data_IF_459314730827
#
_entry.id   IF_459314730827
#
_cell.length_a   1.000
_cell.length_b   1.000
_cell.length_c   1.000
_cell.angle_alpha   90.00
_cell.angle_beta   90.00
_cell.angle_gamma   90.00
#
_symmetry.space_group_name_H-M   'P 1'
#
loop_
_entity.id
_entity.type
_entity.pdbx_description
1 polymer ?
#
# COMPACT_ATOMS: atom_id res chain seq x y z
N UNK A 1 6.30 -18.42 -79.03
CA UNK A 1 6.94 -17.70 -79.95
C UNK A 1 5.59 -16.86 -80.13
N UNK A 2 5.64 -15.97 -80.80
CA UNK A 2 6.85 -14.75 -81.40
C UNK A 2 6.90 -13.35 -79.87
N UNK A 3 8.26 -13.23 -79.96
CA UNK A 3 9.07 -12.45 -80.78
C UNK A 3 8.78 -10.61 -80.81
N UNK A 4 9.43 -10.02 -79.72
CA UNK A 4 10.82 -8.79 -79.73
C UNK A 4 9.53 -7.44 -80.68
N UNK A 5 10.04 -6.46 -79.80
CA UNK A 5 10.16 -5.55 -80.18
C UNK A 5 10.91 -4.45 -79.26
N UNK A 6 12.13 -4.01 -79.71
CA UNK A 6 13.21 -3.06 -78.35
C UNK A 6 13.26 -1.70 -79.35
N UNK A 7 13.18 -0.76 -78.04
CA UNK A 7 13.00 1.01 -78.92
C UNK A 7 13.95 1.66 -78.11
N UNK A 8 14.67 3.07 -78.76
CA UNK A 8 15.78 3.22 -78.10
C UNK A 8 15.71 4.28 -76.77
N UNK A 9 16.54 4.49 -76.33
CA UNK A 9 16.68 5.77 -75.53
C UNK A 9 17.28 7.03 -76.27
N UNK A 10 16.90 8.21 -75.73
CA UNK A 10 17.09 9.38 -75.70
C UNK A 10 18.45 9.84 -74.93
N UNK A 11 19.42 10.55 -75.28
CA UNK A 11 20.54 11.22 -74.16
C UNK A 11 20.10 12.26 -74.19
N UNK A 12 20.63 12.51 -72.63
CA UNK A 12 19.85 13.95 -72.35
C UNK A 12 21.05 14.52 -71.48
N UNK A 13 21.30 15.94 -72.21
CA UNK A 13 22.51 16.92 -71.66
C UNK A 13 22.43 16.95 -70.04
N UNK A 14 23.78 17.04 -69.80
CA UNK A 14 23.91 17.43 -68.24
C UNK A 14 24.21 19.18 -68.36
N UNK A 15 23.20 19.62 -67.64
CA UNK A 15 23.65 21.10 -67.35
C UNK A 15 24.03 21.30 -65.99
N UNK A 16 25.10 21.46 -65.50
CA UNK A 16 25.75 21.64 -64.58
C UNK A 16 24.97 23.05 -63.81
N UNK A 17 24.05 22.49 -62.60
CA UNK A 17 24.09 23.79 -61.37
C UNK A 17 25.51 23.63 -59.76
N UNK A 18 25.86 24.93 -59.80
CA UNK A 18 26.91 25.09 -58.67
C UNK A 18 25.76 25.37 -57.75
N UNK A 19 26.21 24.18 -56.97
CA UNK A 19 25.53 24.18 -55.44
C UNK A 19 26.38 25.55 -54.48
N UNK A 20 26.11 26.53 -53.44
CA UNK A 20 27.19 27.06 -52.73
C UNK A 20 26.40 26.60 -51.42
N UNK A 21 27.40 25.88 -50.77
CA UNK A 21 27.07 25.48 -49.87
C UNK A 21 27.09 26.75 -48.26
N UNK A 22 25.62 26.69 -47.79
CA UNK A 22 25.38 27.22 -46.97
C UNK A 22 26.37 26.59 -45.23
N UNK A 23 26.20 26.79 -44.53
CA UNK A 23 26.38 26.24 -42.98
C UNK A 23 25.47 25.72 -42.32
N UNK A 24 25.08 24.47 -42.06
CA UNK A 24 24.07 24.18 -41.46
C UNK A 24 24.27 24.67 -40.13
N UNK A 25 23.59 24.84 -39.73
CA UNK A 25 22.98 25.61 -38.33
C UNK A 25 22.80 24.66 -36.98
N UNK A 26 23.66 24.54 -36.28
CA UNK A 26 24.13 23.71 -35.30
C UNK A 26 22.61 23.80 -34.68
N UNK A 27 21.90 22.54 -34.76
CA UNK A 27 20.49 22.09 -34.28
C UNK A 27 20.56 22.08 -32.27
N UNK A 28 20.41 23.60 -32.00
CA UNK A 28 20.85 23.15 -30.37
C UNK A 28 19.76 21.72 -29.82
N UNK A 29 20.41 20.62 -29.26
CA UNK A 29 19.40 19.70 -28.66
C UNK A 29 18.68 20.50 -27.84
N UNK A 30 17.59 20.42 -27.14
CA UNK A 30 16.64 20.41 -26.03
C UNK A 30 17.63 20.21 -25.15
N UNK A 31 18.19 20.47 -24.11
CA UNK A 31 18.52 20.67 -22.61
C UNK A 31 17.68 19.26 -21.68
N UNK A 32 17.91 18.75 -21.43
CA UNK A 32 17.44 17.10 -20.61
C UNK A 32 16.65 17.86 -19.67
N UNK A 33 15.42 17.69 -19.65
CA UNK A 33 14.50 18.06 -18.59
C UNK A 33 14.88 18.06 -17.58
N UNK A 34 15.22 19.38 -16.34
CA UNK A 34 16.00 19.18 -14.67
C UNK A 34 14.80 17.66 -14.47
N UNK A 35 15.15 16.79 -13.97
CA UNK A 35 14.88 15.93 -12.91
C UNK A 35 14.18 16.61 -12.33
N UNK A 36 12.85 16.62 -11.87
CA UNK A 36 12.54 17.15 -10.79
C UNK A 36 13.27 16.90 -9.63
N UNK A 37 13.69 17.28 -8.56
CA UNK A 37 14.54 17.15 -7.61
C UNK A 37 13.49 16.62 -6.68
N UNK A 38 13.87 15.33 -6.18
CA UNK A 38 12.83 14.40 -5.05
C UNK A 38 13.16 15.47 -3.85
N UNK A 39 12.28 16.07 -3.67
CA UNK A 39 12.40 16.44 -2.09
C UNK A 39 12.54 15.82 -1.23
N UNK A 40 13.86 15.97 -0.23
CA UNK A 40 14.48 14.99 0.78
C UNK A 40 13.11 14.83 1.65
N UNK A 41 12.78 13.80 1.69
CA UNK A 41 11.95 13.23 3.14
C UNK A 41 12.52 13.64 4.42
N UNK A 42 11.50 13.72 5.22
CA UNK A 42 12.39 14.26 6.81
C UNK A 42 12.93 12.76 7.17
N UNK A 43 13.96 13.10 8.23
CA UNK A 43 14.97 12.13 8.68
C UNK A 43 13.47 11.31 9.48
N UNK A 44 12.80 10.61 9.00
CA UNK A 44 11.95 9.36 10.17
C UNK A 44 12.56 8.06 10.05
N UNK A 45 12.53 7.75 10.83
CA UNK A 45 13.38 6.40 11.03
C UNK A 45 12.33 4.83 12.07
N UNK A 46 10.98 5.61 12.38
CA UNK A 46 9.95 4.63 13.29
C UNK A 46 8.58 4.95 12.53
N UNK A 47 7.76 4.20 11.30
CA UNK A 47 6.77 4.34 10.61
C UNK A 47 5.70 3.17 11.33
N UNK A 48 4.46 3.77 12.02
CA UNK A 48 3.58 2.92 12.09
C UNK A 48 2.63 3.01 11.14
N UNK A 49 2.08 1.97 10.22
CA UNK A 49 0.32 2.11 9.68
C UNK A 49 -0.35 1.43 10.98
N UNK A 50 -1.33 1.90 10.80
CA UNK A 50 -2.35 1.35 11.40
C UNK A 50 -3.95 1.19 10.18
N UNK A 51 -4.31 -0.18 9.83
CA UNK A 51 -4.81 0.03 8.72
C UNK A 51 -6.71 -0.43 9.41
N UNK A 52 -7.59 0.48 8.68
CA UNK A 52 -9.11 0.23 9.21
C UNK A 52 -9.45 -0.81 7.77
N UNK A 53 -10.87 -0.78 7.62
CA UNK A 53 -11.78 -1.08 7.30
C UNK A 53 -13.00 -0.63 7.02
N UNK A 54 -13.55 -0.92 5.36
CA UNK A 54 -14.07 -0.12 4.55
C UNK A 54 -14.91 0.81 4.84
N UNK A 55 -14.58 1.90 5.03
CA UNK A 55 -15.21 3.27 5.07
C UNK A 55 -14.74 4.19 4.05
N UNK A 56 -15.99 4.96 3.53
CA UNK A 56 -15.72 5.93 2.59
C UNK A 56 -15.18 7.16 2.94
N UNK A 57 -14.58 7.64 2.67
CA UNK A 57 -13.89 9.10 3.12
C UNK A 57 -15.66 10.43 3.32
N UNK A 58 -16.23 10.21 3.06
CA UNK A 58 -17.35 10.64 2.84
C UNK A 58 -18.14 10.22 4.29
N UNK A 59 -18.30 9.21 4.50
CA UNK A 59 -18.64 8.63 5.57
C UNK A 59 -17.57 8.90 6.76
N UNK A 60 -16.34 8.99 6.81
CA UNK A 60 -15.51 9.31 7.33
C UNK A 60 -15.63 10.50 7.94
N UNK A 61 -14.95 11.58 6.81
CA UNK A 61 -14.60 12.72 7.51
C UNK A 61 -15.75 13.96 6.71
N UNK A 62 -16.77 13.27 6.56
CA UNK A 62 -18.15 14.08 6.30
C UNK A 62 -18.66 14.53 7.91
N UNK A 63 -19.33 15.14 7.77
CA UNK A 63 -20.28 16.12 8.41
C UNK A 63 -22.30 15.73 8.36
N UNK A 64 -22.26 15.36 9.91
CA UNK A 64 -21.57 14.68 10.77
C UNK A 64 -20.87 13.25 10.78
N UNK A 65 -19.71 12.78 11.41
CA UNK A 65 -19.12 11.84 11.65
C UNK A 65 -19.11 11.46 13.29
N UNK A 66 -19.58 10.01 13.13
CA UNK A 66 -19.74 9.09 14.88
C UNK A 66 -18.07 9.07 15.22
N UNK A 67 -17.21 9.47 14.47
CA UNK A 67 -16.08 9.07 14.25
C UNK A 67 -15.15 10.30 14.96
N UNK A 68 -15.91 11.00 16.22
CA UNK A 68 -15.01 12.07 16.30
C UNK A 68 -13.46 12.50 16.49
N UNK A 69 -12.84 11.71 16.80
CA UNK A 69 -11.47 11.60 17.13
C UNK A 69 -10.59 11.38 15.71
N UNK A 70 -11.02 10.23 15.11
CA UNK A 70 -10.49 9.96 13.80
C UNK A 70 -11.07 11.09 13.11
N UNK A 71 -11.81 11.76 12.17
CA UNK A 71 -12.47 12.78 11.71
C UNK A 71 -12.17 14.07 12.07
N UNK A 72 -11.86 14.72 13.29
CA UNK A 72 -11.57 15.62 13.54
C UNK A 72 -10.59 16.29 14.52
N UNK A 73 -9.97 15.19 15.63
CA UNK A 73 -9.07 15.46 16.42
C UNK A 73 -7.97 14.95 16.09
N UNK A 74 -7.64 14.14 15.39
CA UNK A 74 -6.35 13.53 14.55
C UNK A 74 -6.11 14.56 13.27
N UNK A 75 -6.95 14.92 12.63
CA UNK A 75 -6.27 16.37 11.17
C UNK A 75 -6.47 17.15 11.78
N UNK A 76 -6.53 17.41 13.00
CA UNK A 76 -6.40 18.60 13.72
C UNK A 76 -4.85 18.91 14.38
N UNK A 77 -4.23 17.64 14.51
CA UNK A 77 -2.74 17.56 14.74
C UNK A 77 -1.62 17.08 13.38
N UNK A 78 -2.56 16.54 12.93
CA UNK A 78 -1.68 16.37 11.57
C UNK A 78 -2.00 16.62 10.27
N UNK A 79 -1.95 15.94 9.68
CA UNK A 79 -2.51 16.37 8.09
C UNK A 79 -3.57 15.30 7.71
N UNK A 80 -4.60 15.50 6.80
CA UNK A 80 -5.64 14.75 5.83
C UNK A 80 -5.31 14.73 4.50
N UNK A 81 -5.07 14.07 4.21
CA UNK A 81 -5.45 13.46 2.66
C UNK A 81 -6.33 13.08 2.22
N UNK A 82 -6.78 14.14 1.24
CA UNK A 82 -8.50 13.78 0.97
C UNK A 82 -8.41 13.57 -0.06
N UNK A 83 -7.45 12.93 -0.46
CA UNK A 83 -7.55 12.34 -2.25
C UNK A 83 -6.66 10.99 -1.91
N UNK A 84 -6.89 10.47 -0.96
CA UNK A 84 -6.33 8.94 -0.96
C UNK A 84 -7.30 7.98 -1.13
N UNK A 85 -7.07 7.08 -2.01
CA UNK A 85 -7.42 5.94 -2.68
C UNK A 85 -6.95 4.65 -2.49
N UNK A 86 -8.10 3.76 -2.23
CA UNK A 86 -8.12 2.20 -2.38
C UNK A 86 -7.62 1.69 -3.66
N UNK A 87 -6.46 0.67 -3.74
CA UNK A 87 -6.29 0.01 -5.17
C UNK A 87 -7.25 -1.11 -5.95
N UNK A 88 -8.05 -1.47 -5.18
CA UNK A 88 -9.55 -2.55 -5.33
C UNK A 88 -10.58 -2.84 -4.08
N UNK A 89 -11.05 -3.51 -4.64
CA UNK A 89 -12.13 -4.24 -3.59
C UNK A 89 -11.48 -5.66 -3.51
N UNK A 90 -12.25 -6.21 -2.38
CA UNK A 90 -11.89 -6.91 -1.21
C UNK A 90 -10.80 -6.66 -0.51
N UNK A 91 -10.38 -6.97 0.61
CA UNK A 91 -9.50 -6.57 1.62
C UNK A 91 -8.42 -7.14 1.60
N UNK A 92 -8.13 -8.48 1.37
CA UNK A 92 -6.81 -8.92 1.35
C UNK A 92 -6.16 -8.18 -0.07
N UNK A 93 -6.29 -8.07 -1.01
CA UNK A 93 -5.53 -7.36 -2.36
C UNK A 93 -4.89 -5.76 -2.09
N UNK A 94 -5.36 -5.23 -1.01
CA UNK A 94 -4.96 -4.28 -0.79
C UNK A 94 -4.09 -3.98 0.50
N UNK A 95 -4.04 -5.27 1.17
CA UNK A 95 -3.54 -5.47 2.61
C UNK A 95 -1.44 -6.11 1.73
N UNK A 96 -1.98 -6.85 0.26
CA UNK A 96 -0.83 -7.70 0.12
C UNK A 96 -0.05 -6.36 -1.20
N UNK A 97 -0.99 -5.38 -1.40
CA UNK A 97 -0.34 -4.39 -2.11
C UNK A 97 0.66 -3.54 -1.27
N UNK A 98 0.07 -3.37 0.12
CA UNK A 98 0.67 -2.12 1.09
C UNK A 98 2.27 -2.96 1.26
N UNK A 99 2.27 -4.41 1.10
CA UNK A 99 3.38 -4.54 1.58
C UNK A 99 4.27 -5.08 0.50
N UNK A 100 3.87 -5.29 -0.75
CA UNK A 100 4.65 -6.19 -2.13
C UNK A 100 4.76 -5.40 -3.63
N UNK A 101 3.69 -4.52 -3.29
CA UNK A 101 3.21 -3.86 -4.45
C UNK A 101 2.65 -4.41 -5.77
N UNK A 102 2.32 -5.68 -5.34
CA UNK A 102 2.11 -6.90 -6.17
C UNK A 102 0.03 -6.30 -6.73
N UNK A 103 -0.21 -6.08 -7.63
CA UNK A 103 -1.80 -6.01 -8.35
C UNK A 103 -2.67 -7.45 -7.47
N UNK A 104 -3.97 -6.66 -7.16
CA UNK A 104 -5.01 -8.15 -6.93
C UNK A 104 -4.98 -9.02 -7.80
N UNK A 105 -5.51 -10.11 -7.51
CA UNK A 105 -5.66 -11.10 -8.63
C UNK A 105 -6.83 -11.57 -8.10
N UNK A 106 -7.08 -13.17 -8.88
CA UNK A 106 -8.48 -13.33 -8.85
C UNK A 106 -8.86 -14.32 -7.12
N UNK A 107 -7.44 -14.69 -6.96
CA UNK A 107 -8.07 -15.37 -5.54
C UNK A 107 -8.09 -14.28 -4.33
N UNK A 108 -7.02 -13.10 -4.42
CA UNK A 108 -7.14 -12.10 -3.53
C UNK A 108 -8.57 -11.34 -3.76
N UNK A 109 -8.83 -11.37 -4.54
CA UNK A 109 -10.48 -10.45 -4.84
C UNK A 109 -11.75 -11.52 -4.36
N UNK A 110 -11.21 -12.37 -3.74
CA UNK A 110 -12.28 -13.42 -3.14
C UNK A 110 -11.74 -13.65 -1.53
N UNK A 111 -10.70 -12.85 -1.45
CA UNK A 111 -10.09 -12.89 0.18
C UNK A 111 -9.89 -14.35 0.48
N UNK A 112 -8.97 -15.32 -0.45
CA UNK A 112 -8.78 -16.44 -0.11
C UNK A 112 -9.58 -17.22 0.38
N UNK A 113 -10.26 -17.69 -0.01
CA UNK A 113 -11.41 -18.60 0.66
C UNK A 113 -10.78 -20.15 0.67
N UNK A 114 -9.50 -20.35 -0.06
CA UNK A 114 -8.75 -21.47 0.54
C UNK A 114 -7.61 -21.05 0.49
N UNK A 115 -6.58 -21.17 1.68
CA UNK A 115 -4.80 -20.30 1.75
C UNK A 115 -4.53 -21.17 1.41
N UNK A 116 -3.97 -21.07 -0.23
CA UNK A 116 -3.53 -22.10 -1.20
C UNK A 116 -2.33 -21.25 -1.56
N UNK A 117 -1.28 -21.89 -2.30
CA UNK A 117 0.01 -21.47 -2.85
C UNK A 117 -0.74 -20.64 -4.05
N UNK A 118 0.03 -19.64 -4.60
CA UNK A 118 0.43 -18.48 -5.66
C UNK A 118 0.52 -19.47 -7.05
N UNK A 119 -0.22 -20.36 -7.88
CA UNK A 119 -0.11 -20.37 -9.18
C UNK A 119 0.45 -20.03 -9.92
N UNK A 120 1.80 -19.29 -10.58
CA UNK A 120 2.54 -18.80 -11.18
C UNK A 120 2.12 -18.82 -12.97
N UNK A 121 1.36 -18.19 -13.75
CA UNK A 121 1.63 -18.54 -14.95
C UNK A 121 2.89 -18.31 -16.09
N UNK A 122 3.84 -17.59 -15.23
CA UNK A 122 4.99 -17.32 -15.94
C UNK A 122 6.17 -17.26 -14.98
N UNK A 123 7.48 -18.23 -15.46
CA UNK A 123 8.56 -18.10 -14.46
C UNK A 123 9.16 -16.88 -13.66
N UNK A 124 8.74 -15.60 -14.33
CA UNK A 124 10.08 -14.35 -13.43
C UNK A 124 8.83 -13.19 -13.63
N UNK A 125 8.76 -12.32 -12.34
CA UNK A 125 8.60 -11.11 -12.66
C UNK A 125 8.57 -10.28 -13.80
N UNK A 126 7.22 -9.90 -14.26
CA UNK A 126 6.99 -9.18 -15.32
C UNK A 126 8.04 -7.73 -15.22
N UNK A 127 8.05 -6.68 -16.82
CA UNK A 127 8.88 -5.63 -16.22
C UNK A 127 8.13 -4.24 -14.56
N UNK A 128 7.10 -4.81 -14.44
CA UNK A 128 6.34 -3.69 -13.28
C UNK A 128 6.72 -4.95 -12.06
N UNK A 129 7.25 -5.95 -11.86
CA UNK A 129 7.50 -6.36 -10.54
C UNK A 129 6.57 -7.07 -10.20
N UNK A 130 5.12 -7.59 -11.56
CA UNK A 130 4.59 -8.45 -11.13
C UNK A 130 4.31 -9.94 -11.46
N UNK A 131 3.98 -10.82 -10.21
CA UNK A 131 4.26 -12.42 -10.95
C UNK A 131 2.75 -12.38 -11.49
N UNK A 132 2.44 -13.01 -12.97
CA UNK A 132 1.22 -13.31 -13.30
C UNK A 132 0.81 -14.64 -12.70
N UNK A 133 -0.79 -14.91 -12.43
CA UNK A 133 -1.06 -16.31 -12.04
C UNK A 133 -2.17 -15.68 -11.31
N UNK A 134 -2.34 -16.73 -10.11
CA UNK A 134 -3.61 -16.48 -9.24
C UNK A 134 -3.22 -17.39 -7.84
N UNK A 135 -3.49 -16.53 -6.82
CA UNK A 135 -3.57 -17.29 -5.61
C UNK A 135 -3.05 -16.80 -4.17
N UNK A 136 -2.58 -17.29 -3.16
CA UNK A 136 -2.63 -16.66 -1.90
C UNK A 136 -1.34 -16.56 -1.66
N UNK A 137 -0.82 -17.24 -1.69
CA UNK A 137 0.63 -17.38 -0.60
C UNK A 137 1.54 -17.26 -2.01
N UNK A 138 2.47 -15.76 -1.90
CA UNK A 138 3.29 -15.84 -2.63
C UNK A 138 4.49 -16.22 -2.92
N UNK A 139 5.07 -16.72 -3.52
CA UNK A 139 6.43 -17.76 -3.50
C UNK A 139 7.53 -16.57 -3.54
N UNK A 140 8.78 -16.94 -2.69
CA UNK A 140 9.79 -16.78 -2.29
C UNK A 140 10.17 -15.81 -3.67
N UNK A 141 9.91 -16.24 -4.59
CA UNK A 141 11.11 -14.98 -5.74
C UNK A 141 9.96 -13.65 -5.84
N UNK A 142 8.68 -13.23 -4.75
CA UNK A 142 7.98 -12.15 -5.35
C UNK A 142 8.98 -11.23 -3.36
N UNK A 143 9.65 -10.73 -3.73
CA UNK A 143 9.76 -9.61 -3.22
C UNK A 143 8.47 -8.95 -1.78
N UNK A 144 9.04 -8.85 -0.61
CA UNK A 144 7.94 -8.23 0.58
C UNK A 144 8.76 -6.82 0.79
N UNK A 145 7.97 -6.06 1.67
CA UNK A 145 8.56 -4.98 2.47
C UNK A 145 9.91 -5.34 3.37
N UNK A 146 8.90 -6.54 4.62
CA UNK A 146 10.21 -6.97 5.34
C UNK A 146 10.96 -7.28 4.69
N UNK A 147 11.20 -8.50 3.64
CA UNK A 147 13.00 -8.93 3.10
C UNK A 147 13.34 -7.42 2.72
N UNK A 148 12.82 -6.73 2.22
CA UNK A 148 13.54 -5.31 2.24
C UNK A 148 14.48 -4.38 3.42
N UNK A 149 13.32 -4.82 4.16
CA UNK A 149 13.85 -3.89 5.77
C UNK A 149 14.65 -4.74 5.94
N UNK A 150 14.74 -6.32 6.23
CA UNK A 150 16.03 -6.71 7.47
C UNK A 150 17.03 -6.59 6.84
N UNK A 151 17.22 -7.06 4.94
CA UNK A 151 18.13 -6.85 4.15
C UNK A 151 18.77 -5.42 4.41
N UNK A 152 18.14 -4.27 4.59
CA UNK A 152 18.54 -3.02 4.55
C UNK A 152 18.99 -2.62 6.16
N UNK A 153 19.13 -3.78 6.97
CA UNK A 153 18.97 -3.97 8.40
C UNK A 153 18.28 -3.32 9.49
N UNK A 154 17.14 -2.79 8.76
CA UNK A 154 15.88 -2.13 9.52
C UNK A 154 14.74 -3.42 10.41
N UNK A 155 14.51 -3.50 10.87
CA UNK A 155 13.15 -4.34 11.76
C UNK A 155 11.91 -3.85 11.58
N UNK A 156 11.19 -4.70 11.73
CA UNK A 156 9.99 -5.09 11.57
C UNK A 156 8.87 -5.59 12.51
N UNK A 157 7.56 -5.05 12.43
CA UNK A 157 6.73 -6.19 12.93
C UNK A 157 5.45 -6.01 12.91
N UNK A 158 4.69 -6.71 12.81
CA UNK A 158 2.76 -7.10 12.77
C UNK A 158 2.03 -7.15 13.69
N UNK A 159 1.31 -6.26 14.23
CA UNK A 159 0.19 -6.35 15.62
C UNK A 159 -0.93 -6.62 15.12
N UNK A 160 -1.60 -7.79 15.57
CA UNK A 160 -2.85 -8.07 15.16
C UNK A 160 -3.55 -8.26 16.23
N UNK A 161 -4.56 -7.14 16.15
CA UNK A 161 -5.54 -7.85 17.65
C UNK A 161 -6.68 -9.15 17.54
N UNK A 162 -6.55 -9.86 18.82
CA UNK A 162 -7.51 -10.74 18.89
C UNK A 162 -6.16 -12.18 17.95
N UNK A 163 -5.32 -11.99 17.43
CA UNK A 163 -4.41 -13.11 16.99
C UNK A 163 -4.17 -14.26 17.85
N UNK A 164 -4.61 -15.53 17.90
CA UNK A 164 -4.37 -16.65 18.61
C UNK A 164 -5.24 -16.39 19.59
N UNK A 165 -6.25 -15.91 20.07
CA UNK A 165 -7.48 -15.94 21.31
C UNK A 165 -8.01 -17.08 21.36
N UNK A 166 -8.23 -17.90 20.15
CA UNK A 166 -8.99 -19.37 20.01
C UNK A 166 -7.87 -20.10 19.33
N UNK A 167 -7.13 -20.72 19.75
CA UNK A 167 -5.54 -21.71 19.25
C UNK A 167 -6.67 -22.59 18.32
N UNK A 168 -7.86 -23.09 18.31
CA UNK A 168 -8.56 -23.93 17.50
C UNK A 168 -8.65 -23.60 16.18
N UNK A 169 -8.25 -21.75 15.79
CA UNK A 169 -8.77 -21.17 14.52
C UNK A 169 -7.41 -20.77 14.41
N UNK A 170 -6.38 -19.92 15.04
CA UNK A 170 -5.20 -19.46 14.47
C UNK A 170 -4.17 -19.96 15.72
N UNK A 171 -2.74 -19.99 15.46
CA UNK A 171 -1.94 -19.80 16.20
C UNK A 171 -1.76 -18.33 17.21
N UNK A 172 -0.80 -18.21 18.19
CA UNK A 172 -1.09 -16.89 18.94
C UNK A 172 0.15 -16.54 18.31
N UNK A 173 0.63 -16.38 17.28
CA UNK A 173 1.98 -16.11 16.58
C UNK A 173 1.77 -16.64 15.02
N UNK A 174 2.42 -15.55 13.74
CA UNK A 174 2.01 -16.19 12.70
C UNK A 174 0.60 -16.97 12.22
N UNK A 175 -0.41 -16.16 12.84
CA UNK A 175 -1.98 -16.92 12.74
C UNK A 175 -2.40 -16.91 11.45
N UNK A 176 -1.92 -18.51 10.73
CA UNK A 176 -2.98 -18.30 9.62
C UNK A 176 -2.98 -20.29 9.43
N UNK A 177 -4.10 -20.53 8.83
CA UNK A 177 -4.20 -22.08 8.46
C UNK A 177 -3.20 -22.37 7.80
N UNK A 178 -3.12 -24.19 8.02
CA UNK A 178 -2.20 -24.58 7.25
C UNK A 178 -2.51 -24.06 5.77
N UNK A 179 -1.12 -24.28 4.74
CA UNK A 179 -1.45 -24.00 3.11
C UNK A 179 -2.64 -25.26 2.48
N UNK A 180 -3.28 -24.91 1.93
CA UNK A 180 -4.25 -25.58 1.23
C UNK A 180 -5.38 -26.24 1.62
N UNK A 181 -6.07 -25.33 2.91
CA UNK A 181 -7.03 -25.18 3.92
C UNK A 181 -7.87 -24.20 3.40
N UNK A 182 -9.22 -24.61 3.85
CA UNK A 182 -10.24 -23.51 3.45
C UNK A 182 -9.95 -22.42 4.77
N UNK A 183 -9.61 -21.20 4.48
CA UNK A 183 -9.41 -20.17 5.34
C UNK A 183 -10.93 -20.09 6.33
N UNK A 184 -10.35 -20.10 7.71
CA UNK A 184 -11.80 -20.07 8.85
C UNK A 184 -11.33 -19.21 9.42
N UNK A 185 -11.00 -18.31 9.67
CA UNK A 185 -10.06 -17.15 10.10
C UNK A 185 -10.79 -15.37 9.49
N UNK A 186 -11.79 -15.45 8.52
CA UNK A 186 -12.16 -14.53 7.78
C UNK A 186 -13.17 -14.11 8.52
N UNK A 187 -14.07 -14.82 9.26
CA UNK A 187 -15.50 -15.06 9.97
C UNK A 187 -14.90 -14.49 11.45
N UNK A 188 -15.94 -14.18 12.14
CA UNK A 188 -15.23 -13.49 13.68
C UNK A 188 -16.12 -14.47 14.37
N UNK A 189 -15.46 -15.05 15.74
CA UNK A 189 -16.23 -15.38 16.41
C UNK A 189 -16.28 -14.94 17.94
N UNK A 190 -17.49 -15.52 18.43
CA UNK A 190 -17.86 -14.31 20.01
C UNK A 190 -16.16 -13.99 20.56
N UNK A 191 -14.80 -15.11 20.68
CA UNK A 191 -13.68 -15.09 21.55
C UNK A 191 -12.94 -14.70 20.81
N UNK A 192 -13.42 -14.44 19.24
CA UNK A 192 -12.15 -14.42 18.47
C UNK A 192 -12.45 -13.38 17.24
N UNK A 193 -12.15 -12.45 17.05
CA UNK A 193 -12.13 -11.88 16.01
C UNK A 193 -11.39 -11.61 14.99
N UNK A 194 -10.08 -12.03 15.43
CA UNK A 194 -8.82 -11.76 14.43
C UNK A 194 -8.92 -12.52 12.93
N UNK A 195 -8.90 -11.36 11.60
CA UNK A 195 -8.61 -12.17 10.76
C UNK A 195 -7.65 -12.47 9.29
N UNK A 196 -7.34 -13.17 9.08
CA UNK A 196 -5.74 -13.85 8.78
C UNK A 196 -6.14 -12.98 7.09
N UNK A 197 -6.90 -12.65 6.27
CA UNK A 197 -7.33 -12.08 5.02
C UNK A 197 -6.42 -10.14 5.92
N UNK A 198 -6.27 -9.92 6.72
CA UNK A 198 -5.81 -8.42 6.98
C UNK A 198 -4.46 -7.95 7.99
N UNK A 199 -3.86 -9.66 7.84
CA UNK A 199 -2.69 -9.62 8.07
C UNK A 199 -1.69 -10.17 6.72
N UNK A 200 -1.18 -9.65 5.94
CA UNK A 200 -0.02 -9.70 4.42
C UNK A 200 1.01 -10.85 4.27
N UNK A 201 0.81 -10.50 5.72
CA UNK A 201 2.56 -11.17 6.10
C UNK A 201 2.40 -12.89 6.27
N UNK A 202 1.80 -13.52 6.19
CA UNK A 202 0.98 -14.83 6.16
C UNK A 202 1.08 -15.15 4.68
N UNK A 203 1.23 -14.33 4.01
CA UNK A 203 1.01 -15.12 2.61
C UNK A 203 2.01 -14.37 1.74
N UNK A 204 3.03 -14.72 2.64
CA UNK A 204 4.53 -14.74 1.67
C UNK A 204 5.26 -16.00 2.18
N UNK A 205 5.56 -16.82 1.12
CA UNK A 205 6.62 -17.98 1.71
C UNK A 205 8.18 -17.67 2.04
N UNK A 206 8.50 -16.26 2.24
CA UNK A 206 9.62 -15.55 2.38
C UNK A 206 9.50 -15.69 3.86
N UNK A 207 8.15 -15.51 4.49
CA UNK A 207 8.11 -15.23 5.51
C UNK A 207 7.70 -16.40 6.72
N UNK A 208 6.34 -17.32 5.86
CA UNK A 208 5.90 -18.07 6.46
C UNK A 208 6.97 -19.37 6.56
N UNK A 209 7.87 -20.20 5.52
CA UNK A 209 8.76 -20.92 5.62
C UNK A 209 9.75 -20.75 6.71
N UNK A 210 9.69 -19.65 7.17
CA UNK A 210 10.82 -19.60 8.49
C UNK A 210 9.87 -19.46 9.77
N UNK A 211 9.55 -20.74 10.10
CA UNK A 211 8.83 -20.35 11.40
C UNK A 211 9.39 -19.44 12.73
N UNK A 212 10.61 -19.00 13.02
CA UNK A 212 11.11 -18.05 13.97
C UNK A 212 10.75 -16.82 13.20
N UNK A 213 11.08 -16.11 12.05
CA UNK A 213 10.79 -15.26 11.31
C UNK A 213 8.97 -14.70 11.63
N UNK A 214 8.63 -15.65 11.19
CA UNK A 214 7.37 -15.20 11.27
C UNK A 214 6.69 -15.46 12.83
N UNK A 215 7.19 -16.02 13.81
CA UNK A 215 6.41 -15.82 15.37
C UNK A 215 7.30 -14.93 16.09
N UNK A 216 8.39 -14.69 15.85
CA UNK A 216 9.28 -13.03 15.47
C UNK A 216 8.23 -11.77 15.79
N UNK A 217 7.97 -11.66 14.54
CA UNK A 217 7.58 -10.71 13.49
C UNK A 217 5.77 -10.37 13.45
N UNK A 218 5.20 -11.46 13.39
CA UNK A 218 3.45 -11.71 13.18
C UNK A 218 2.75 -11.65 15.15
N UNK A 219 3.00 -10.52 15.37
CA UNK A 219 2.52 -10.82 16.52
C UNK A 219 1.64 -10.66 17.23
N UNK A 220 0.94 -11.01 18.65
CA UNK A 220 -1.10 -10.25 18.98
C UNK A 220 -0.85 -9.03 19.20
N UNK A 221 -1.12 -8.35 19.26
CA UNK A 221 -1.47 -6.23 19.20
C UNK A 221 -1.22 -6.19 20.45
N UNK A 222 -1.19 -6.97 21.79
CA UNK A 222 -1.43 -6.78 22.76
C UNK A 222 -0.01 -6.63 23.26
N UNK A 223 1.09 -7.48 22.49
CA UNK A 223 2.37 -6.87 22.58
C UNK A 223 3.29 -5.37 22.64
N UNK A 224 2.25 -4.86 22.02
CA UNK A 224 2.54 -3.32 21.28
C UNK A 224 3.28 -2.27 22.49
N UNK A 225 2.34 -2.31 23.39
CA UNK A 225 2.82 -1.89 24.80
C UNK A 225 4.48 -2.02 25.21
N UNK A 226 4.58 -3.35 24.96
CA UNK A 226 6.23 -3.37 25.68
C UNK A 226 7.37 -3.03 24.82
N UNK A 227 6.57 -3.56 23.72
CA UNK A 227 7.73 -3.15 22.13
C UNK A 227 7.96 -1.08 21.80
N UNK A 228 6.74 -0.43 21.99
CA UNK A 228 6.78 0.74 22.86
C UNK A 228 7.55 1.59 23.69
N UNK A 229 8.02 0.51 24.63
CA UNK A 229 8.90 0.92 25.97
C UNK A 229 10.25 1.71 26.15
N UNK A 230 10.68 1.77 24.81
CA UNK A 230 11.99 2.50 24.08
C UNK A 230 12.10 2.48 22.64
N UNK A 231 13.38 3.74 22.09
CA UNK A 231 13.57 3.28 21.21
C UNK A 231 13.87 2.57 20.43
N UNK A 232 14.81 1.53 21.22
CA UNK A 232 16.09 -0.15 20.85
C UNK A 232 14.59 -0.80 20.45
N UNK A 233 13.79 -1.06 21.52
CA UNK A 233 12.65 -2.05 21.40
C UNK A 233 11.59 -1.79 20.01
N UNK A 234 11.79 -0.32 19.71
CA UNK A 234 10.35 -0.26 18.98
C UNK A 234 10.92 -0.72 17.11
N UNK A 235 10.07 -1.46 16.90
CA UNK A 235 10.26 -1.83 15.28
C UNK A 235 10.39 -0.73 14.88
N UNK A 236 11.65 -0.18 13.70
CA UNK A 236 11.27 0.58 12.61
C UNK A 236 10.13 0.69 11.52
N UNK A 237 9.58 -0.34 11.42
CA UNK A 237 8.51 -0.61 10.46
C UNK A 237 7.33 -1.12 11.30
N UNK A 238 6.23 -0.82 11.95
CA UNK A 238 4.99 -1.52 13.02
C UNK A 238 4.27 -1.04 11.43
N UNK A 239 3.39 -2.45 11.70
CA UNK A 239 2.00 -2.99 10.86
C UNK A 239 1.10 -3.34 11.90
N UNK A 240 0.19 -2.52 12.29
CA UNK A 240 -1.02 -2.43 13.17
C UNK A 240 -2.62 -2.64 12.68
N UNK A 241 -3.28 -4.22 12.60
CA UNK A 241 -4.69 -4.26 12.11
C UNK A 241 -5.30 -4.59 13.50
N UNK A 242 -6.63 -4.05 13.57
CA UNK A 242 -7.87 -3.96 14.40
C UNK A 242 -8.25 -5.44 13.96
N UNK A 243 -9.01 -6.01 15.00
CA UNK A 243 -9.68 -6.97 14.65
C UNK A 243 -10.89 -6.88 13.81
N UNK A 244 -12.01 -7.64 13.42
CA UNK A 244 -13.46 -7.40 12.29
C UNK A 244 -14.18 -6.62 13.34
N UNK A 245 -14.20 -6.74 14.68
CA UNK A 245 -15.27 -5.35 15.34
C UNK A 245 -14.23 -4.25 15.37
N UNK A 246 -13.22 -3.91 15.42
CA UNK A 246 -12.15 -2.71 16.23
C UNK A 246 -12.23 -1.63 14.76
N UNK A 247 -12.01 -2.66 13.88
CA UNK A 247 -11.24 -2.24 12.29
C UNK A 247 -12.45 -1.45 11.79
N UNK A 248 -13.77 -1.37 12.14
CA UNK A 248 -15.13 -1.05 11.01
C UNK A 248 -15.30 -2.00 10.07
N UNK A 249 -14.96 -2.84 10.17
CA UNK A 249 -15.96 -3.90 9.06
C UNK A 249 -17.13 -4.28 9.43
N UNK A 250 -17.28 -4.81 10.80
CA UNK A 250 -18.55 -5.51 11.28
C UNK A 250 -19.48 -4.27 11.80
N UNK A 251 -20.62 -3.71 11.49
CA UNK A 251 -21.34 -2.52 11.74
C UNK A 251 -22.14 -3.10 13.35
N UNK A 252 -22.20 -4.38 13.32
CA UNK A 252 -22.46 -5.05 14.37
C UNK A 252 -21.46 -6.22 15.11
N UNK A 253 -20.64 -5.84 16.05
CA UNK A 253 -19.86 -7.20 16.36
C UNK A 253 -20.59 -8.42 16.59
N UNK A 254 -20.17 -9.34 16.83
CA UNK A 254 -20.55 -10.96 16.68
C UNK A 254 -20.63 -10.94 18.49
N UNK A 255 -20.20 -10.24 19.36
CA UNK A 255 -19.62 -10.31 20.86
C UNK A 255 -20.62 -8.83 21.27
N UNK A 256 -22.10 -8.68 20.19
CA UNK A 256 -23.28 -7.82 20.53
C UNK A 256 -22.45 -6.15 21.07
N UNK A 257 -21.27 -5.52 20.89
CA UNK A 257 -20.49 -4.82 20.46
C UNK A 257 -21.00 -3.90 19.23
N UNK A 258 -21.25 -2.72 19.89
CA UNK A 258 -21.61 -1.38 18.26
C UNK A 258 -19.94 -1.35 17.63
N UNK A 259 -20.04 -1.71 16.16
CA UNK A 259 -18.78 -2.08 15.52
C UNK A 259 -19.01 -0.29 14.67
N UNK A 260 -18.32 -0.52 12.83
CA UNK A 260 -18.44 0.47 12.52
C UNK A 260 -17.50 1.66 12.67
N UNK A 261 -17.57 2.89 12.87
CA UNK A 261 -16.75 4.01 12.91
C UNK A 261 -16.75 4.17 14.60
N UNK A 262 -17.50 4.37 15.22
CA UNK A 262 -17.85 4.16 17.03
C UNK A 262 -16.68 3.20 17.49
N UNK A 263 -16.77 2.00 17.09
CA UNK A 263 -16.16 1.09 17.08
C UNK A 263 -14.56 1.53 16.86
N UNK A 264 -14.39 2.24 15.61
CA UNK A 264 -12.88 2.47 15.27
C UNK A 264 -12.40 3.71 16.15
N UNK A 265 -13.12 4.51 16.21
CA UNK A 265 -13.22 5.87 17.18
C UNK A 265 -12.73 5.84 19.08
N UNK A 266 -12.98 4.33 19.24
CA UNK A 266 -13.10 3.88 20.76
C UNK A 266 -11.62 3.12 20.73
N UNK A 267 -11.11 2.47 19.16
CA UNK A 267 -9.48 1.78 18.96
C UNK A 267 -8.79 2.91 18.74
N UNK A 268 -9.10 3.58 18.00
CA UNK A 268 -7.83 4.91 17.89
C UNK A 268 -7.68 5.42 19.07
N UNK A 269 -8.72 5.94 19.78
CA UNK A 269 -8.48 6.58 21.32
C UNK A 269 -7.99 6.16 22.27
N UNK A 270 -7.79 4.43 22.21
CA UNK A 270 -6.35 3.68 23.02
C UNK A 270 -5.29 4.20 22.65
N UNK A 271 -5.28 3.35 20.67
CA UNK A 271 -4.05 3.04 20.76
C UNK A 271 -2.97 4.38 20.38
N UNK A 272 -3.55 5.59 19.27
CA UNK A 272 -2.86 6.38 18.73
C UNK A 272 -2.34 7.13 20.07
N UNK A 273 -2.71 7.04 21.16
CA UNK A 273 -1.76 8.61 22.19
C UNK A 273 -0.71 7.65 22.93
N UNK A 274 -0.99 5.98 23.15
CA UNK A 274 0.00 4.70 23.54
C UNK A 274 1.63 5.12 22.32
N UNK A 275 1.03 5.28 20.82
CA UNK A 275 2.20 4.73 20.43
C UNK A 275 3.08 6.76 20.26
N UNK A 276 1.66 7.89 20.22
CA UNK A 276 2.66 9.21 19.67
C UNK A 276 3.60 9.55 21.28
N UNK A 277 3.18 9.02 22.97
CA UNK A 277 3.81 9.34 23.69
C UNK A 277 5.01 8.15 23.68
N UNK A 278 4.98 7.43 23.28
CA UNK A 278 6.43 6.37 22.91
C UNK A 278 7.48 7.02 22.25
N UNK A 279 8.54 6.56 23.22
CA UNK A 279 10.29 7.57 22.92
C UNK A 279 10.94 7.43 20.98
N UNK A 280 10.33 6.33 20.69
CA UNK A 280 10.36 6.27 19.33
C UNK A 280 9.99 7.22 18.69
N UNK A 281 8.29 7.31 18.76
CA UNK A 281 7.07 8.57 17.77
C UNK A 281 7.82 9.93 18.19
N UNK A 282 8.38 10.18 19.62
CA UNK A 282 8.59 11.53 19.70
C UNK A 282 10.43 11.70 19.29
N UNK A 283 10.54 10.69 18.83
CA UNK A 283 12.46 10.89 18.42
C UNK A 283 11.96 11.43 16.67
N UNK A 284 11.31 10.00 16.41
CA UNK A 284 11.26 10.69 14.76
C UNK A 284 9.90 9.87 13.82
N UNK A 285 8.97 9.49 14.66
CA UNK A 285 8.37 8.90 14.18
C UNK A 285 7.32 9.22 13.05
N UNK A 286 6.96 8.39 12.40
CA UNK A 286 5.75 9.09 11.38
C UNK A 286 4.15 7.90 11.68
N UNK A 287 3.14 7.91 12.24
CA UNK A 287 2.58 7.21 12.31
C UNK A 287 1.09 7.94 11.05
N UNK A 288 1.01 6.63 9.91
CA UNK A 288 -0.27 6.67 8.84
C UNK A 288 -1.39 5.47 9.59
N UNK A 289 -2.92 6.12 9.68
CA UNK A 289 -4.01 5.95 9.50
C UNK A 289 -4.70 5.56 8.32
N UNK A 290 -5.10 5.02 7.78
CA UNK A 290 -5.87 4.73 6.78
C UNK A 290 -6.79 3.54 6.82
N UNK A 291 -7.86 3.38 5.91
CA UNK A 291 -8.45 1.94 5.60
C UNK A 291 -8.16 1.50 4.30
N UNK A 292 -8.77 0.09 4.07
CA UNK A 292 -8.00 -0.91 2.97
C UNK A 292 -8.83 -0.58 1.79
N UNK A 293 -9.87 -0.26 1.92
CA UNK A 293 -11.05 -0.09 0.76
C UNK A 293 -12.43 0.88 1.55
N UNK A 294 -13.55 1.26 0.40
CA UNK A 294 -14.04 2.08 0.39
C UNK A 294 -15.71 0.72 0.88
N UNK A 295 -16.43 1.59 1.22
CA UNK A 295 -17.49 0.41 1.27
C UNK A 295 -18.35 0.17 0.52
N UNK A 296 -17.79 0.36 -0.86
CA UNK A 296 -18.20 0.29 -2.06
C UNK A 296 -19.65 0.90 -2.94
N UNK A 297 -19.66 2.12 -1.68
CA UNK A 297 -20.70 2.81 -2.27
C UNK A 297 -20.68 4.24 -2.82
N UNK A 298 -22.41 4.19 -3.87
CA UNK A 298 -22.25 5.71 -4.58
C UNK A 298 -21.10 5.89 -5.37
N UNK A 299 -20.96 6.99 -6.25
CA UNK A 299 -20.39 6.87 -7.05
C UNK A 299 -18.52 7.00 -6.92
N UNK A 300 -17.94 6.95 -5.52
CA UNK A 300 -17.10 7.31 -5.42
C UNK A 300 -16.52 5.65 -4.52
N UNK A 301 -17.01 4.80 -4.28
CA UNK A 301 -17.30 3.76 -4.17
C UNK A 301 -16.07 2.90 -4.87
N UNK A 302 -16.21 2.93 -6.04
CA UNK A 302 -14.93 2.11 -7.00
C UNK A 302 -14.09 3.12 -7.52
N UNK A 303 -13.68 4.36 -7.02
CA UNK A 303 -12.74 5.26 -7.92
C UNK A 303 -10.97 4.92 -7.57
N UNK A 304 -10.93 6.00 -8.49
CA UNK A 304 -9.55 6.08 -8.38
C UNK A 304 -8.98 6.73 -8.40
N UNK A 305 -7.08 6.86 -8.44
CA UNK A 305 -6.30 7.83 -8.44
C UNK A 305 -5.41 7.77 -9.52
N UNK A 306 -4.76 7.47 -9.63
CA UNK A 306 -3.43 6.76 -9.99
C UNK A 306 -3.07 5.78 -10.89
N UNK A 307 -4.02 6.04 -11.81
CA UNK A 307 -4.22 4.41 -12.68
C UNK A 307 -3.91 3.42 -12.43
N UNK A 308 -4.56 3.37 -11.15
CA UNK A 308 -4.57 1.64 -10.66
C UNK A 308 -4.61 0.58 -11.61
N UNK A 309 -3.40 -0.52 -11.41
CA UNK A 309 -3.91 -0.96 -12.35
C UNK A 309 -4.81 -2.53 -12.02
N UNK A 310 -5.27 -3.85 -12.78
CA UNK A 310 -4.98 -5.07 -12.37
C UNK A 310 -4.21 -5.34 -12.58
N UNK A 311 -3.64 -6.52 -11.92
CA UNK A 311 -2.90 -7.91 -12.24
C UNK A 311 -3.00 -8.14 -13.91
N UNK A 312 -1.91 -7.86 -14.42
CA UNK A 312 -1.28 -7.65 -16.20
C UNK A 312 -1.89 -9.42 -16.80
N UNK A 313 -2.91 -9.44 -17.60
CA UNK A 313 -4.11 -10.12 -18.04
C UNK A 313 -4.98 -10.36 -17.30
N UNK A 314 -5.07 -10.21 -15.86
CA UNK A 314 -6.77 -9.92 -15.60
C UNK A 314 -7.38 -9.98 -16.15
N UNK A 315 -8.93 -10.46 -16.11
CA UNK A 315 -10.27 -10.03 -16.66
C UNK A 315 -10.92 -8.64 -16.50
N UNK A 316 -10.59 -8.83 -15.07
CA UNK A 316 -11.20 -7.59 -14.18
C UNK A 316 -10.49 -6.55 -13.64
N UNK A 317 -11.51 -5.43 -13.48
CA UNK A 317 -10.53 -4.09 -12.53
C UNK A 317 -10.29 -4.76 -11.42
N UNK A 318 -9.53 -4.19 -10.73
CA UNK A 318 -9.70 -4.29 -9.61
C UNK A 318 -10.90 -3.69 -8.42
N UNK A 319 -11.69 -2.30 -8.86
CA UNK A 319 -12.96 -2.46 -8.07
C UNK A 319 -13.82 -3.09 -8.69
N UNK A 320 -15.21 -3.11 -7.86
CA UNK A 320 -16.43 -3.79 -8.29
C UNK A 320 -17.04 -3.23 -9.47
N UNK A 321 -16.99 -2.06 -9.45
CA UNK A 321 -18.18 -1.35 -10.15
C UNK A 321 -17.27 -0.38 -11.03
N UNK A 322 -15.88 -0.15 -10.84
CA UNK A 322 -14.91 0.83 -11.34
C UNK A 322 -13.17 0.57 -11.17
N UNK A 323 -12.47 1.45 -11.93
CA UNK A 323 -11.08 0.83 -11.57
C UNK A 323 -10.01 0.78 -9.67
N UNK A 324 -10.70 1.23 -9.20
CA UNK A 324 -10.45 1.01 -7.69
C UNK A 324 -11.27 0.43 -6.67
N UNK A 325 -10.60 0.81 -5.24
CA UNK A 325 -10.93 0.68 -4.19
C UNK A 325 -11.79 1.60 -3.76
N UNK A 326 -12.05 3.18 -4.00
CA UNK A 326 -12.86 4.10 -3.77
C UNK A 326 -11.54 5.31 -3.10
N UNK A 327 -12.26 6.07 -2.73
CA UNK A 327 -11.97 7.08 -2.02
C UNK A 327 -12.30 7.19 -0.16
N UNK A 328 -11.02 6.60 0.23
CA UNK A 328 -11.16 6.48 1.57
C UNK A 328 -10.53 8.05 2.56
N UNK A 329 -9.43 8.44 1.79
CA UNK A 329 -8.43 9.44 3.23
C UNK A 329 -7.41 8.46 3.63
N UNK A 330 -6.54 9.63 4.71
CA UNK A 330 -5.50 9.04 5.59
C UNK A 330 -5.35 10.29 6.46
N UNK A 331 -4.68 9.91 7.51
CA UNK A 331 -3.86 10.87 8.42
C UNK A 331 -2.96 10.27 8.39
N UNK A 332 -2.02 11.42 8.61
CA UNK A 332 -0.61 11.36 9.15
C UNK A 332 0.04 12.40 10.05
N UNK A 333 0.50 11.20 11.05
CA UNK A 333 0.86 12.32 12.64
C UNK A 333 2.20 12.30 12.82
N UNK A 334 2.84 13.06 12.75
CA UNK A 334 4.33 12.91 13.16
C UNK A 334 4.88 14.90 13.89
N UNK A 335 5.68 14.72 14.27
CA UNK A 335 6.96 15.94 14.33
C UNK A 335 7.27 16.65 13.07
N UNK A 336 7.14 16.11 11.97
CA UNK A 336 7.52 16.79 10.59
C UNK A 336 6.30 17.40 9.96
N UNK A 337 5.20 17.04 10.24
CA UNK A 337 3.90 17.40 9.97
C UNK A 337 3.11 18.76 10.87
N UNK A 338 2.91 19.73 9.56
CA UNK A 338 1.97 20.76 9.95
C UNK A 338 0.43 20.66 10.82
N UNK A 339 0.06 20.37 11.77
CA UNK A 339 -0.85 20.60 12.69
C UNK A 339 -1.69 21.05 11.69
N UNK A 340 -3.14 20.59 11.34
CA UNK A 340 -4.42 21.23 10.23
C UNK A 340 -3.68 21.02 8.89
N UNK A 341 -2.93 20.69 8.24
CA UNK A 341 -2.47 20.56 7.00
C UNK A 341 -3.64 19.60 6.15
N UNK A 342 -3.86 19.84 4.92
CA UNK A 342 -5.09 19.50 3.93
C UNK A 342 -4.16 18.98 3.21
N UNK A 343 -3.92 18.11 2.60
CA UNK A 343 -3.50 17.66 1.18
C UNK A 343 -4.64 16.99 0.36
N UNK A 344 -4.45 17.76 -0.70
CA UNK A 344 -5.12 17.45 -1.99
C UNK A 344 -4.62 16.96 -3.20
N UNK A 345 -3.36 16.25 -3.03
CA UNK A 345 -2.87 15.29 -3.92
C UNK A 345 -3.40 13.89 -3.85
N UNK A 346 -3.14 13.79 -5.24
CA UNK A 346 -3.74 11.85 -4.90
C UNK A 346 -2.80 10.91 -4.64
N UNK A 347 -2.77 10.13 -3.82
CA UNK A 347 -2.77 8.92 -3.52
C UNK A 347 -3.22 7.80 -3.35
N UNK A 348 -2.37 6.45 -3.21
CA UNK A 348 -2.96 5.46 -3.31
C UNK A 348 -1.94 4.49 -2.21
N UNK A 349 -2.41 3.41 -2.46
CA UNK A 349 -1.85 2.30 -1.65
C UNK A 349 -0.44 1.55 -1.69
N UNK A 350 -0.21 2.38 -3.33
CA UNK A 350 0.66 2.26 -3.81
C UNK A 350 1.75 3.17 -3.83
N UNK A 351 0.82 4.44 -3.44
CA UNK A 351 2.03 5.70 -2.80
C UNK A 351 2.28 5.77 -1.38
N UNK A 352 1.80 4.76 -0.68
CA UNK A 352 1.94 4.51 0.95
C UNK A 352 3.35 3.48 1.32
N UNK A 353 3.40 2.53 0.08
CA UNK A 353 4.59 1.60 -0.20
C UNK A 353 5.86 2.44 -0.42
N UNK A 354 5.88 3.02 -1.83
CA UNK A 354 6.66 3.89 -2.16
C UNK A 354 6.90 4.77 -1.45
N UNK A 355 6.16 5.56 -0.35
CA UNK A 355 6.76 6.64 0.50
C UNK A 355 7.25 5.76 1.57
N UNK A 356 7.01 4.65 2.33
CA UNK A 356 7.79 3.60 2.97
C UNK A 356 9.31 3.27 2.91
N UNK A 357 9.08 2.94 1.35
CA UNK A 357 10.24 2.45 0.95
C UNK A 357 11.38 3.65 1.06
N UNK A 358 10.80 4.96 0.29
CA UNK A 358 11.50 6.27 0.02
C UNK A 358 12.32 6.60 1.52
N UNK A 359 11.51 6.34 2.62
CA UNK A 359 11.66 6.80 4.03
C UNK A 359 13.10 5.73 4.33
N UNK A 360 13.06 4.55 4.35
CA UNK A 360 14.46 3.80 4.69
C UNK A 360 15.36 3.55 3.19
N UNK A 361 14.91 4.49 1.93
CA UNK A 361 16.10 4.50 1.34
C UNK A 361 16.10 2.93 0.19
N UNK A 362 14.92 2.14 0.17
CA UNK A 362 14.55 0.93 -0.23
C UNK A 362 14.10 1.24 -1.37
N UNK A 363 14.53 0.10 -2.82
CA UNK A 363 14.19 0.10 -3.81
C UNK A 363 12.86 -0.18 -3.87
N UNK A 364 11.91 0.92 -4.84
CA UNK A 364 10.27 0.76 -5.22
C UNK A 364 9.66 -0.86 -5.59
N UNK A 365 8.55 -1.41 -4.59
CA UNK A 365 8.60 -2.96 -4.59
C UNK A 365 7.05 -2.93 -6.28
N UNK A 366 6.75 -3.80 -7.25
CA UNK A 366 5.58 -3.75 -7.77
C UNK A 366 5.32 -2.07 -8.45
N UNK A 367 4.05 -2.21 -8.38
CA UNK A 367 3.65 -1.07 -9.09
C UNK A 367 4.08 0.34 -8.36
N UNK A 368 4.32 -0.06 -6.78
CA UNK A 368 5.13 1.54 -6.39
C UNK A 368 6.20 1.51 -6.92
N UNK A 369 7.10 0.88 -8.07
CA UNK A 369 7.95 1.28 -8.88
C UNK A 369 7.33 2.31 -10.00
N UNK A 370 6.07 2.64 -10.04
CA UNK A 370 5.68 3.17 -11.11
C UNK A 370 6.19 4.82 -11.09
N UNK A 371 6.36 5.23 -12.33
CA UNK A 371 6.99 6.73 -12.73
C UNK A 371 5.92 7.70 -12.38
N UNK A 372 4.92 7.19 -12.32
CA UNK A 372 4.21 8.89 -12.51
C UNK A 372 3.24 8.55 -10.78
N UNK A 373 3.98 7.84 -10.07
CA UNK A 373 3.15 7.02 -9.03
C UNK A 373 4.73 7.91 -7.65
N UNK A 374 3.27 9.20 -6.90
CA UNK A 374 4.28 9.80 -6.14
C UNK A 374 4.16 8.71 -4.53
N UNK A 375 5.52 9.87 -3.68
CA UNK A 375 5.54 9.98 -2.32
C UNK A 375 4.61 11.11 -1.64
N UNK A 376 4.23 10.63 -0.69
CA UNK A 376 4.09 12.05 0.16
C UNK A 376 5.09 12.83 -0.11
N UNK A 377 4.80 14.24 0.13
CA UNK A 377 5.65 15.03 -0.78
C UNK A 377 5.43 16.47 0.72
N UNK A 378 5.59 17.97 -0.04
CA UNK A 378 5.92 18.74 1.02
C UNK A 378 4.54 19.17 1.44
N UNK A 379 3.65 18.72 0.30
CA UNK A 379 2.14 18.86 1.09
C UNK A 379 1.38 18.38 2.09
N UNK A 380 2.58 17.27 2.62
CA UNK A 380 2.41 16.55 3.56
C UNK A 380 3.37 16.52 4.80
N UNK A 381 4.20 16.75 4.59
CA UNK A 381 5.69 17.11 5.23
C UNK A 381 6.13 18.63 5.70
N UNK A 382 6.07 19.04 6.58
CA UNK A 382 6.70 20.29 6.86
C UNK A 382 8.39 20.59 6.44
N UNK A 383 9.16 21.30 5.57
CA UNK A 383 10.05 21.37 5.03
C UNK A 383 10.57 21.40 6.66
N UNK A 384 11.80 20.19 7.28
CA UNK A 384 12.62 20.18 8.01
C UNK A 384 13.16 21.67 8.22
N UNK A 385 13.02 22.29 10.00
CA UNK A 385 13.58 23.59 9.93
C UNK A 385 15.26 23.33 10.04
N UNK A 386 15.94 23.94 9.63
CA UNK A 386 17.55 23.88 9.82
C UNK A 386 17.85 23.84 11.48
N UNK A 387 18.10 23.00 11.89
CA UNK A 387 18.58 22.74 13.67
C UNK A 387 19.72 23.52 13.49
N UNK A 388 19.61 24.99 14.30
CA UNK A 388 20.37 25.98 14.66
C UNK A 388 21.43 25.47 15.74
#
# INVERSE_FOLDING_TARGET
MPARAAAPLPMLLALGLAATNAPAGEALLPAPAAAARQEALPPIRHVFVLLLENQSYGVTFGSPSPASYLARALPARGALLTQYYAIGHASLGNYIALISGQAPNLATQLDCSTYADFRASAASLDRHGQLHGSGCIYPRSVPSLPDQLETAGFTWRAYMEDMGKNPAREPATCGHVPPGAAETTSVASAGDQYAAKHNPFVYFHSIIDDQVRCDTHVVNLERLPQDLASVSMTANYSFITPNLCSDGHDVHCIDGRTGGLPAIDQFLRRWVPLIEASPAFVADGLLIITFDESDGAGAEGSSACCAEKALPGARFQPGFSGPGGGRIGAIVLSKFVRPGTVSTVPYNHYSLLRTVEAIFGLPYLGYAAEQDLRTFGADVFSAAQPTG
#
